data_IF_133806053712
#
_entry.id   IF_133806053712
#
_cell.length_a   1.000
_cell.length_b   1.000
_cell.length_c   1.000
_cell.angle_alpha   90.00
_cell.angle_beta   90.00
_cell.angle_gamma   90.00
#
_symmetry.space_group_name_H-M   'P 1'
#
loop_
_entity.id
_entity.type
_entity.pdbx_description
1 polymer ?
#
# COMPACT_ATOMS: atom_id res chain seq x y z
N UNK A 1 12.06 -25.24 -3.06
CA UNK A 1 11.25 -24.39 -2.09
C UNK A 1 9.79 -25.17 -2.61
N UNK A 2 9.02 -25.10 -1.65
CA UNK A 2 7.61 -25.41 -1.79
C UNK A 2 6.30 -24.07 -2.05
N UNK A 3 5.95 -24.38 -2.40
CA UNK A 3 4.76 -23.02 -2.09
C UNK A 3 3.56 -22.96 -1.30
N UNK A 4 3.41 -21.84 -0.75
CA UNK A 4 2.16 -21.79 0.08
C UNK A 4 1.01 -21.08 -0.70
N UNK A 5 -0.04 -22.04 -0.94
CA UNK A 5 -1.04 -21.72 -1.77
C UNK A 5 -1.76 -20.92 -1.11
N UNK A 6 -3.00 -19.64 -1.47
CA UNK A 6 -3.88 -18.69 -1.21
C UNK A 6 -5.01 -18.88 -1.85
N UNK A 7 -6.24 -18.66 -1.05
CA UNK A 7 -7.55 -18.80 -2.53
C UNK A 7 -8.26 -17.25 -1.91
N UNK A 8 -8.20 -16.38 -2.95
CA UNK A 8 -9.24 -14.86 -2.90
C UNK A 8 -10.25 -15.85 -3.53
N UNK A 9 -11.12 -15.12 -2.75
CA UNK A 9 -12.97 -15.88 -2.49
C UNK A 9 -13.95 -15.18 -1.43
N UNK A 10 -14.82 -15.07 -2.53
CA UNK A 10 -16.38 -14.40 -2.38
C UNK A 10 -16.76 -14.94 -0.97
N UNK A 11 -17.89 -14.12 0.00
CA UNK A 11 -17.95 -14.68 1.15
C UNK A 11 -19.53 -13.63 0.88
N UNK A 12 -20.97 -14.30 0.54
CA UNK A 12 -21.81 -13.26 1.02
C UNK A 12 -22.42 -13.17 2.34
N UNK A 13 -22.06 -12.12 2.70
CA UNK A 13 -23.00 -11.81 4.56
C UNK A 13 -23.43 -10.74 4.70
N UNK A 14 -24.34 -11.35 6.03
CA UNK A 14 -25.87 -10.43 6.37
C UNK A 14 -24.89 -9.24 6.90
N UNK A 15 -25.48 -7.46 6.90
CA UNK A 15 -25.23 -6.65 6.76
C UNK A 15 -24.82 -6.53 8.46
N UNK A 16 -24.76 -7.53 9.38
CA UNK A 16 -24.60 -7.04 10.96
C UNK A 16 -22.57 -7.88 10.63
N UNK A 17 -22.43 -8.89 9.90
CA UNK A 17 -21.63 -9.45 9.54
C UNK A 17 -20.42 -8.41 9.10
N UNK A 18 -21.16 -7.67 7.87
CA UNK A 18 -20.08 -6.67 6.86
C UNK A 18 -19.42 -5.88 8.19
N UNK A 19 -20.61 -5.33 8.90
CA UNK A 19 -19.92 -3.94 9.75
C UNK A 19 -19.00 -4.37 10.82
N UNK A 20 -19.04 -5.94 11.41
CA UNK A 20 -18.14 -6.66 11.76
C UNK A 20 -16.76 -6.32 11.61
N UNK A 21 -16.99 -7.22 10.00
CA UNK A 21 -15.76 -7.12 9.28
C UNK A 21 -15.13 -6.02 8.65
N UNK A 22 -15.61 -5.24 8.38
CA UNK A 22 -15.01 -3.53 8.17
C UNK A 22 -14.54 -3.00 9.20
N UNK A 23 -14.94 -2.94 10.55
CA UNK A 23 -14.90 -2.51 11.88
C UNK A 23 -13.30 -3.18 12.74
N UNK A 24 -13.36 -4.42 12.10
CA UNK A 24 -11.94 -5.75 12.39
C UNK A 24 -11.16 -6.22 11.62
N UNK A 25 -11.25 -5.96 10.13
CA UNK A 25 -10.71 -6.33 9.54
C UNK A 25 -10.71 -8.10 9.68
N UNK A 26 -11.88 -8.83 10.05
CA UNK A 26 -12.16 -10.09 10.10
C UNK A 26 -13.54 -10.16 11.32
N UNK A 27 -13.56 -11.82 10.91
CA UNK A 27 -15.23 -11.79 10.76
C UNK A 27 -15.04 -13.41 10.97
N UNK A 28 -16.27 -14.75 11.30
CA UNK A 28 -17.00 -15.61 11.60
C UNK A 28 -17.69 -16.13 10.84
N UNK A 29 -17.54 -16.86 9.41
CA UNK A 29 -18.44 -17.26 9.04
C UNK A 29 -19.07 -18.60 9.48
N UNK A 30 -20.46 -18.61 8.58
CA UNK A 30 -21.65 -19.71 9.49
C UNK A 30 -21.04 -20.80 9.24
N UNK A 31 -21.22 -21.91 10.04
CA UNK A 31 -20.34 -23.19 9.79
C UNK A 31 -21.11 -23.62 8.40
N UNK A 32 -20.33 -24.87 7.48
CA UNK A 32 -20.92 -24.91 6.17
C UNK A 32 -20.84 -24.41 5.32
N UNK A 33 -21.03 -22.84 5.33
CA UNK A 33 -20.95 -21.90 4.47
C UNK A 33 -19.98 -22.52 3.20
N UNK A 34 -20.57 -22.83 1.95
CA UNK A 34 -20.44 -22.73 0.19
C UNK A 34 -19.43 -21.56 -0.17
N UNK A 35 -18.08 -21.10 -0.15
CA UNK A 35 -17.02 -20.08 -0.60
C UNK A 35 -16.80 -19.93 -1.94
N UNK A 36 -17.07 -19.04 -2.84
CA UNK A 36 -16.72 -19.39 -4.07
C UNK A 36 -15.74 -19.11 -4.41
N UNK A 37 -14.57 -19.60 -4.86
CA UNK A 37 -13.59 -19.09 -5.03
C UNK A 37 -12.97 -18.48 -6.55
N UNK A 38 -12.14 -17.14 -6.35
CA UNK A 38 -12.00 -16.72 -7.21
C UNK A 38 -10.76 -16.25 -8.34
N UNK A 39 -9.48 -16.67 -7.05
CA UNK A 39 -8.13 -17.02 -7.78
C UNK A 39 -7.45 -17.75 -6.53
N UNK A 40 -6.92 -18.58 -7.14
CA UNK A 40 -6.05 -19.46 -6.38
C UNK A 40 -4.43 -18.99 -6.72
N UNK A 41 -3.64 -18.55 -5.43
CA UNK A 41 -2.04 -18.36 -5.86
C UNK A 41 -1.28 -18.77 -4.88
N UNK A 42 -0.10 -18.66 -5.06
CA UNK A 42 0.77 -18.39 -4.12
C UNK A 42 1.09 -17.00 -3.27
N UNK A 43 1.33 -17.10 -2.10
CA UNK A 43 1.59 -16.14 -0.90
C UNK A 43 2.73 -15.68 -1.35
N UNK A 44 4.17 -16.50 -1.86
CA UNK A 44 5.38 -16.01 -2.19
C UNK A 44 5.49 -15.39 -3.00
N UNK A 45 5.22 -16.33 -4.28
CA UNK A 45 6.02 -15.37 -5.82
C UNK A 45 4.59 -15.09 -5.94
N UNK A 46 3.09 -15.09 -5.47
CA UNK A 46 1.82 -14.40 -6.27
C UNK A 46 1.59 -14.52 -7.19
N UNK A 47 2.05 -15.93 -8.13
CA UNK A 47 1.58 -16.71 -9.38
C UNK A 47 -0.01 -17.28 -9.11
N UNK A 48 -0.05 -17.98 -9.87
CA UNK A 48 -1.52 -18.44 -9.94
C UNK A 48 -1.51 -19.75 -9.85
N UNK A 49 -1.87 -20.78 -9.47
CA UNK A 49 -1.77 -22.21 -9.06
C UNK A 49 -2.07 -22.63 -10.52
N UNK A 50 -2.62 -22.53 -11.63
CA UNK A 50 -2.34 -23.30 -12.77
C UNK A 50 -0.85 -23.16 -14.08
N UNK A 51 -0.17 -21.66 -13.65
CA UNK A 51 0.98 -21.29 -14.16
C UNK A 51 2.01 -22.06 -13.23
N UNK A 52 1.90 -22.29 -12.25
CA UNK A 52 2.83 -22.97 -11.43
C UNK A 52 2.80 -24.47 -10.72
N UNK A 53 1.67 -25.07 -11.31
CA UNK A 53 1.80 -26.46 -10.29
C UNK A 53 2.93 -27.39 -10.63
N UNK A 54 3.68 -28.13 -10.52
CA UNK A 54 4.64 -28.90 -10.71
C UNK A 54 5.82 -28.33 -10.50
N UNK A 55 6.04 -26.90 -10.66
CA UNK A 55 7.25 -25.92 -10.70
C UNK A 55 7.49 -25.88 -9.38
N UNK A 56 8.82 -25.53 -9.05
CA UNK A 56 9.58 -24.86 -7.35
C UNK A 56 9.13 -23.21 -7.25
N UNK A 57 8.83 -22.81 -5.88
CA UNK A 57 9.10 -21.66 -5.82
C UNK A 57 9.76 -20.58 -5.60
N UNK A 58 9.91 -19.92 -6.66
CA UNK A 58 10.92 -18.83 -7.08
C UNK A 58 10.96 -17.44 -5.73
N UNK A 59 10.21 -17.34 -4.65
CA UNK A 59 9.58 -17.02 -3.98
C UNK A 59 10.78 -16.03 -2.94
N UNK A 60 11.79 -16.92 -3.41
CA UNK A 60 13.64 -16.54 -2.56
C UNK A 60 14.45 -16.57 -3.49
N UNK A 61 14.32 -16.68 -4.63
CA UNK A 61 15.14 -17.29 -5.96
C UNK A 61 15.80 -15.74 -6.40
N UNK A 62 14.02 -15.02 -6.96
CA UNK A 62 13.85 -14.38 -7.88
C UNK A 62 12.38 -13.59 -7.78
N UNK A 63 12.50 -11.98 -7.28
CA UNK A 63 11.27 -11.62 -6.76
C UNK A 63 11.00 -10.58 -7.78
N UNK A 64 11.81 -10.20 -8.84
CA UNK A 64 12.13 -9.44 -10.21
C UNK A 64 10.36 -8.83 -10.64
N UNK A 65 9.74 -10.47 -11.04
CA UNK A 65 8.33 -10.18 -11.79
C UNK A 65 7.48 -9.28 -10.45
N UNK A 66 7.64 -9.48 -9.08
CA UNK A 66 6.91 -8.54 -8.29
C UNK A 66 7.10 -7.17 -8.48
N UNK A 67 8.27 -6.70 -8.92
CA UNK A 67 8.86 -5.19 -9.21
C UNK A 67 8.20 -4.57 -10.16
N UNK A 68 6.99 -3.68 -10.11
CA UNK A 68 6.18 -3.16 -11.33
C UNK A 68 7.94 -1.72 -11.63
N UNK A 69 8.59 -2.26 -12.36
CA UNK A 69 9.31 -1.31 -13.36
C UNK A 69 10.61 -1.97 -13.16
N UNK A 70 11.36 -1.33 -13.57
CA UNK A 70 12.78 -1.62 -13.58
C UNK A 70 13.66 -1.00 -12.51
N UNK A 71 14.32 -1.87 -11.32
CA UNK A 71 14.53 -1.54 -10.24
C UNK A 71 16.02 -0.35 -10.21
N UNK A 72 16.24 -0.60 -11.24
CA UNK A 72 17.53 0.26 -11.25
C UNK A 72 17.53 2.13 -11.64
N UNK A 73 15.88 1.95 -12.18
CA UNK A 73 15.28 3.63 -12.20
C UNK A 73 14.12 4.25 -11.35
N UNK A 74 14.56 4.70 -10.77
CA UNK A 74 13.39 5.55 -9.70
C UNK A 74 12.62 6.49 -10.51
N UNK A 75 11.16 6.08 -10.80
CA UNK A 75 10.27 7.05 -11.13
C UNK A 75 9.87 8.36 -10.83
N UNK A 76 10.91 9.22 -10.72
CA UNK A 76 10.53 10.43 -10.25
C UNK A 76 9.06 11.21 -10.67
N UNK A 77 7.95 11.72 -9.47
CA UNK A 77 6.86 12.30 -10.24
C UNK A 77 7.06 13.13 -10.80
N UNK A 78 6.34 13.42 -11.99
CA UNK A 78 6.61 14.75 -12.86
C UNK A 78 5.83 15.76 -12.06
N UNK A 79 6.88 17.03 -11.75
CA UNK A 79 6.64 18.31 -11.34
C UNK A 79 5.34 19.04 -12.38
N UNK A 80 4.41 19.29 -11.96
CA UNK A 80 3.31 19.78 -12.96
C UNK A 80 4.00 21.34 -13.56
N UNK A 81 4.16 21.45 -14.49
CA UNK A 81 5.19 22.25 -15.61
C UNK A 81 3.54 24.01 -15.34
N UNK A 82 4.25 24.68 -14.84
CA UNK A 82 2.89 26.26 -14.32
C UNK A 82 2.81 26.75 -16.08
N UNK A 83 1.67 27.12 -15.92
CA UNK A 83 1.17 27.69 -17.20
C UNK A 83 2.04 28.69 -17.56
N UNK A 84 2.36 29.32 -18.78
CA UNK A 84 3.03 30.42 -19.18
C UNK A 84 3.25 31.99 -18.31
N UNK A 85 2.15 31.93 -17.93
CA UNK A 85 2.15 33.51 -17.44
C UNK A 85 2.13 33.25 -15.43
N UNK A 86 1.93 31.95 -15.10
CA UNK A 86 2.37 31.46 -13.53
C UNK A 86 3.56 32.16 -13.33
N UNK A 87 3.27 32.84 -12.20
CA UNK A 87 4.51 33.24 -11.03
C UNK A 87 4.49 31.88 -10.11
N UNK A 88 5.20 31.53 -9.99
CA UNK A 88 5.85 30.67 -8.85
C UNK A 88 5.85 31.34 -8.01
N UNK A 89 5.31 31.44 -6.36
CA UNK A 89 5.49 32.11 -5.46
C UNK A 89 6.29 31.31 -4.41
N UNK A 90 7.45 31.29 -4.28
CA UNK A 90 8.32 30.07 -3.41
C UNK A 90 7.76 30.53 -2.01
N UNK A 91 7.10 29.44 -1.78
CA UNK A 91 6.92 28.92 -0.13
C UNK A 91 7.50 29.64 1.15
N UNK A 92 8.10 30.23 2.07
CA UNK A 92 8.40 30.25 2.94
C UNK A 92 9.65 28.48 3.48
N UNK A 93 10.46 29.04 3.52
CA UNK A 93 11.12 28.14 4.03
C UNK A 93 11.15 28.18 5.78
N UNK A 94 10.04 27.07 5.96
CA UNK A 94 9.74 26.33 7.01
C UNK A 94 10.96 25.94 7.50
N UNK A 95 11.99 26.37 8.79
CA UNK A 95 12.55 25.92 8.96
C UNK A 95 12.21 24.58 10.01
N UNK A 96 12.38 23.23 9.52
CA UNK A 96 11.93 22.00 10.54
C UNK A 96 12.97 21.80 11.59
N UNK A 97 14.00 22.33 11.52
CA UNK A 97 15.08 22.57 12.96
C UNK A 97 14.57 23.28 13.94
N UNK A 98 13.95 22.87 14.94
CA UNK A 98 12.96 24.05 16.06
C UNK A 98 14.68 24.74 17.08
N UNK A 99 14.46 25.69 16.79
CA UNK A 99 15.45 26.83 17.68
C UNK A 99 14.98 27.92 17.73
N UNK A 100 14.64 28.51 16.06
CA UNK A 100 14.56 29.67 15.68
C UNK A 100 13.14 30.37 15.57
N UNK A 101 12.08 29.20 15.41
CA UNK A 101 10.38 29.83 15.97
C UNK A 101 10.29 29.75 17.38
N UNK A 102 11.41 29.19 18.80
CA UNK A 102 11.00 29.58 20.68
C UNK A 102 11.67 30.72 20.16
N UNK A 103 12.28 31.53 19.59
CA UNK A 103 13.40 32.71 20.13
C UNK A 103 11.99 33.68 19.25
N UNK A 104 11.68 34.02 18.13
CA UNK A 104 11.15 35.06 17.59
C UNK A 104 9.60 35.47 18.59
N UNK A 105 9.26 34.64 20.09
CA UNK A 105 8.52 35.18 20.43
C UNK A 105 8.70 35.85 22.09
N UNK A 106 9.47 36.33 21.61
CA UNK A 106 9.83 36.87 22.75
C UNK A 106 10.59 38.51 22.75
N UNK A 107 9.58 39.48 22.58
CA UNK A 107 9.61 41.06 23.43
C UNK A 107 8.37 41.99 23.02
N UNK A 108 7.30 41.69 23.69
CA UNK A 108 6.70 42.73 23.84
C UNK A 108 7.33 44.03 24.98
N UNK A 109 7.87 44.98 24.57
CA UNK A 109 8.09 45.97 25.75
C UNK A 109 7.24 46.32 26.72
N UNK A 110 7.65 46.67 27.51
CA UNK A 110 6.58 47.06 28.67
C UNK A 110 7.00 48.46 28.97
N UNK A 111 5.27 49.13 28.18
CA UNK A 111 4.93 50.75 28.76
C UNK A 111 3.82 51.00 28.17
#
# INVERSE_FOLDING_TARGET
MAHVWVVAAEIVVTPRIASIADYRGSFKTEKEQRVEALEVYCKGCRRPYDEVKGDSCAAKVDNTHLIGGDQTTRAKRKTPVPPPNARIITGETINRRGLDAYVAGVSRPRS
#
